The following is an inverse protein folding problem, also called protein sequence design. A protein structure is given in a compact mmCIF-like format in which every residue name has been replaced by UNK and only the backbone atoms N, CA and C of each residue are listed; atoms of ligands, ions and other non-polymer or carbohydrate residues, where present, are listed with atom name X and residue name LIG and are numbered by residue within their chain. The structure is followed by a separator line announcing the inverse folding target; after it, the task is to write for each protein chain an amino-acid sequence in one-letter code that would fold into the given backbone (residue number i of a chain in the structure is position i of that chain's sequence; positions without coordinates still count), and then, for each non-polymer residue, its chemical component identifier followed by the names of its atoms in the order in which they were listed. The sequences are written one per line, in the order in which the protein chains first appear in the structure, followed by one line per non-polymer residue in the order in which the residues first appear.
data_IF_437844026905
#
_entry.id   IF_437844026905
#
_cell.length_a   1.000
_cell.length_b   1.000
_cell.length_c   1.000
_cell.angle_alpha   90.00
_cell.angle_beta   90.00
_cell.angle_gamma   90.00
#
_symmetry.space_group_name_H-M   'P 1'
#
loop_
_entity.id
_entity.type
_entity.pdbx_description
1 polymer ?
#
# COMPACT_ATOMS: atom_id res chain seq x y z
N UNK A 1 17.25 -44.41 27.80
CA UNK A 1 18.29 -42.98 27.46
C UNK A 1 19.63 -42.53 26.79
N UNK A 2 20.51 -43.65 26.05
CA UNK A 2 21.25 -43.42 25.56
C UNK A 2 20.81 -43.29 24.26
N UNK A 3 20.04 -43.95 23.40
CA UNK A 3 19.30 -43.75 21.80
C UNK A 3 19.18 -42.55 21.68
N UNK A 4 18.01 -41.73 22.68
CA UNK A 4 17.23 -40.39 22.09
C UNK A 4 18.63 -39.57 21.74
N UNK A 5 19.71 -39.48 22.18
CA UNK A 5 20.93 -39.15 21.55
C UNK A 5 21.68 -39.13 20.79
N UNK A 6 21.95 -40.27 20.26
CA UNK A 6 22.68 -40.96 19.48
C UNK A 6 21.83 -41.25 17.99
N UNK A 7 20.29 -41.56 18.08
CA UNK A 7 19.82 -41.12 16.88
C UNK A 7 19.86 -40.26 15.83
N UNK A 8 19.86 -39.14 16.62
CA UNK A 8 19.62 -37.69 15.74
C UNK A 8 20.89 -37.78 15.16
N UNK A 9 21.08 -37.15 13.86
CA UNK A 9 22.12 -37.54 13.05
C UNK A 9 23.27 -36.67 12.78
N UNK A 10 22.45 -35.06 13.90
CA UNK A 10 24.16 -34.33 13.96
C UNK A 10 24.62 -34.68 15.81
N UNK A 11 25.31 -35.67 15.38
CA UNK A 11 25.98 -36.15 16.92
C UNK A 11 27.09 -36.79 16.59
N UNK A 12 27.88 -36.95 17.25
CA UNK A 12 29.45 -37.22 17.13
C UNK A 12 29.16 -38.49 18.38
N UNK A 13 29.64 -40.16 17.98
CA UNK A 13 29.33 -41.11 18.86
C UNK A 13 30.40 -41.34 19.26
N UNK A 14 31.26 -41.95 20.33
CA UNK A 14 32.51 -41.71 21.25
C UNK A 14 32.39 -43.71 21.56
N UNK A 15 32.51 -44.42 20.88
CA UNK A 15 32.18 -45.95 21.22
C UNK A 15 33.45 -46.51 22.28
N UNK A 16 33.50 -46.01 23.42
CA UNK A 16 34.47 -46.77 24.23
C UNK A 16 34.31 -47.92 24.79
N UNK A 17 35.62 -48.73 24.46
CA UNK A 17 35.68 -49.90 25.31
C UNK A 17 36.86 -49.94 25.89
N UNK A 18 37.15 -50.69 26.96
CA UNK A 18 37.94 -51.37 27.87
C UNK A 18 38.79 -52.36 26.97
N UNK A 19 40.48 -51.75 26.69
CA UNK A 19 41.02 -52.91 26.11
C UNK A 19 41.42 -54.44 26.60
N UNK A 20 40.97 -54.94 28.01
CA UNK A 20 41.26 -56.01 28.67
C UNK A 20 39.94 -56.88 28.99
N UNK A 21 38.77 -56.03 27.89
CA UNK A 21 37.65 -57.20 27.60
C UNK A 21 37.63 -57.35 26.07
N UNK A 22 36.78 -58.49 25.76
CA UNK A 22 36.91 -58.91 23.97
C UNK A 22 35.71 -57.84 23.50
N UNK A 23 36.37 -56.99 22.02
CA UNK A 23 35.60 -56.16 21.74
C UNK A 23 34.32 -56.55 20.71
N UNK A 24 34.48 -57.62 20.99
CA UNK A 24 33.17 -58.37 20.22
C UNK A 24 31.65 -58.10 21.35
N UNK A 25 32.08 -57.74 22.56
CA UNK A 25 31.08 -58.04 23.30
C UNK A 25 30.47 -56.39 23.39
N UNK A 26 31.14 -55.76 22.89
CA UNK A 26 31.16 -54.41 23.76
C UNK A 26 29.86 -54.08 22.90
N UNK A 27 29.04 -53.44 24.46
CA UNK A 27 27.47 -52.76 24.13
C UNK A 27 27.99 -51.60 23.15
N UNK A 28 28.53 -50.26 23.36
CA UNK A 28 28.95 -49.02 22.83
C UNK A 28 28.85 -48.94 21.01
N UNK A 29 30.02 -50.60 20.84
CA UNK A 29 29.73 -50.93 19.72
C UNK A 29 28.62 -51.37 18.53
N UNK A 30 28.12 -52.17 19.21
CA UNK A 30 26.88 -53.01 19.39
C UNK A 30 25.31 -51.76 18.72
N UNK A 31 25.42 -50.48 19.91
CA UNK A 31 24.73 -50.10 19.80
C UNK A 31 24.64 -48.99 18.80
N UNK A 32 26.40 -48.65 18.54
CA UNK A 32 26.60 -47.36 17.34
C UNK A 32 26.43 -48.11 16.17
N UNK A 33 26.35 -49.23 16.06
CA UNK A 33 25.92 -49.80 14.10
C UNK A 33 24.73 -49.86 14.26
N UNK A 34 24.03 -50.05 15.31
CA UNK A 34 22.20 -49.48 15.16
C UNK A 34 21.95 -48.42 14.90
N UNK A 35 22.81 -47.69 15.34
CA UNK A 35 22.17 -46.01 14.57
C UNK A 35 22.94 -45.45 13.69
N UNK A 36 24.15 -46.14 13.45
CA UNK A 36 24.97 -45.53 12.23
C UNK A 36 25.94 -46.70 11.72
N UNK A 37 25.15 -47.50 10.96
CA UNK A 37 25.90 -48.87 10.19
C UNK A 37 27.27 -48.49 9.06
N UNK A 38 27.03 -47.55 8.59
CA UNK A 38 27.75 -46.69 8.19
C UNK A 38 29.33 -46.32 8.24
N UNK A 39 29.15 -45.81 9.68
CA UNK A 39 30.18 -45.32 10.94
C UNK A 39 30.99 -43.93 10.25
N UNK A 40 29.67 -43.38 9.93
CA UNK A 40 30.50 -42.35 9.20
C UNK A 40 30.47 -41.15 10.68
N UNK A 41 29.95 -41.54 11.85
CA UNK A 41 30.26 -40.27 12.77
C UNK A 41 30.46 -41.24 14.32
N UNK A 42 30.79 -42.63 14.14
CA UNK A 42 31.13 -43.03 15.05
C UNK A 42 32.93 -43.36 15.45
N UNK A 43 33.36 -43.17 16.73
CA UNK A 43 34.78 -43.13 17.04
C UNK A 43 34.99 -44.27 17.89
N UNK A 44 35.93 -45.62 17.34
CA UNK A 44 36.30 -46.37 18.57
C UNK A 44 37.28 -46.01 19.38
N UNK A 45 37.11 -45.42 20.58
CA UNK A 45 38.31 -45.43 21.57
C UNK A 45 38.12 -46.78 22.96
N UNK A 46 39.71 -47.10 22.59
CA UNK A 46 40.24 -48.02 23.83
C UNK A 46 40.88 -47.11 24.51
N UNK A 47 40.36 -47.70 25.50
CA UNK A 47 41.14 -47.53 27.26
C UNK A 47 41.57 -48.56 27.45
N UNK A 48 42.01 -48.34 28.86
CA UNK A 48 42.83 -49.31 30.15
C UNK A 48 43.86 -50.94 28.92
N UNK A 49 44.48 -49.72 27.95
CA UNK A 49 45.24 -50.46 27.06
C UNK A 49 46.42 -51.17 28.09
N UNK A 50 47.08 -50.42 29.50
CA UNK A 50 48.08 -50.66 30.38
C UNK A 50 47.87 -51.71 31.06
N UNK A 51 46.37 -52.18 31.26
CA UNK A 51 45.68 -53.35 32.16
C UNK A 51 45.39 -54.27 30.87
N UNK A 52 46.01 -54.33 30.26
CA UNK A 52 46.09 -55.69 29.41
C UNK A 52 46.97 -56.76 29.80
N UNK A 53 46.21 -58.09 29.56
CA UNK A 53 47.06 -58.97 30.41
C UNK A 53 48.89 -59.57 29.56
N UNK A 54 49.40 -59.91 30.32
CA UNK A 54 50.71 -59.81 29.96
C UNK A 54 50.94 -61.02 28.23
N UNK A 55 51.32 -60.75 27.09
CA UNK A 55 51.12 -61.60 26.16
C UNK A 55 50.24 -61.38 24.98
N UNK A 56 49.35 -60.43 25.56
CA UNK A 56 48.48 -59.87 24.97
C UNK A 56 48.15 -58.34 24.33
N UNK A 57 48.01 -58.33 23.50
CA UNK A 57 48.24 -56.40 22.79
C UNK A 57 46.81 -56.06 21.97
N UNK A 58 46.46 -55.04 21.91
CA UNK A 58 45.43 -54.61 20.83
C UNK A 58 45.93 -54.00 19.78
N UNK A 59 47.31 -53.96 19.41
CA UNK A 59 47.21 -53.73 18.19
C UNK A 59 46.90 -53.92 16.49
N UNK A 60 46.07 -55.08 16.84
CA UNK A 60 45.35 -55.51 15.74
C UNK A 60 44.21 -54.52 15.39
N UNK A 61 43.46 -54.66 16.35
CA UNK A 61 42.15 -53.34 16.86
C UNK A 61 43.06 -51.94 16.24
N UNK A 62 43.67 -51.34 17.13
CA UNK A 62 44.38 -50.11 17.09
C UNK A 62 44.44 -50.07 15.61
N UNK A 63 44.95 -51.15 14.52
CA UNK A 63 45.21 -50.36 13.50
C UNK A 63 43.75 -50.97 12.62
N UNK A 64 43.07 -51.34 12.78
CA UNK A 64 41.67 -51.33 12.53
C UNK A 64 41.50 -52.59 11.50
N UNK A 65 42.32 -53.82 11.78
CA UNK A 65 42.42 -55.39 11.27
C UNK A 65 41.22 -55.96 11.90
N UNK A 66 41.09 -56.01 13.37
CA UNK A 66 40.39 -56.93 14.06
C UNK A 66 38.73 -56.18 13.53
N UNK A 67 38.93 -54.94 14.04
CA UNK A 67 37.12 -54.70 13.82
C UNK A 67 37.26 -53.34 12.76
N UNK A 68 37.13 -52.75 11.98
CA UNK A 68 37.00 -51.92 10.75
C UNK A 68 35.74 -50.71 11.41
N UNK A 69 36.47 -49.83 11.19
CA UNK A 69 35.74 -48.56 11.71
C UNK A 69 36.07 -47.79 10.31
N UNK A 70 35.02 -46.35 9.71
CA UNK A 70 35.50 -45.35 8.93
C UNK A 70 36.34 -44.62 9.79
N UNK A 71 36.61 -44.22 10.85
CA UNK A 71 37.15 -43.55 11.72
C UNK A 71 38.28 -44.73 12.49
N UNK A 72 39.75 -44.62 12.63
CA UNK A 72 40.67 -45.37 13.30
C UNK A 72 40.09 -45.11 14.84
N UNK A 73 40.58 -46.36 14.65
CA UNK A 73 40.75 -46.85 16.86
C UNK A 73 41.83 -45.68 17.28
N UNK A 74 41.83 -45.12 18.17
CA UNK A 74 42.32 -44.46 19.59
C UNK A 74 42.31 -45.44 20.63
N UNK A 75 43.69 -45.28 21.40
CA UNK A 75 44.13 -45.80 22.16
C UNK A 75 44.09 -44.46 22.90
N UNK A 76 43.94 -44.88 24.50
CA UNK A 76 44.02 -43.43 25.46
C UNK A 76 44.60 -44.37 26.73
N UNK A 77 45.11 -43.76 27.70
CA UNK A 77 46.03 -44.03 28.58
C UNK A 77 45.66 -43.20 30.24
N UNK A 78 44.42 -43.66 30.30
CA UNK A 78 43.71 -42.71 31.92
C UNK A 78 44.51 -42.94 32.92
N UNK A 79 44.17 -42.04 34.29
CA UNK A 79 44.51 -42.00 35.35
C UNK A 79 44.06 -43.69 36.35
N UNK A 80 45.46 -43.94 36.69
CA UNK A 80 44.45 -44.71 37.60
C UNK A 80 43.61 -44.74 38.57
N UNK A 81 43.22 -45.75 39.51
CA UNK A 81 42.99 -44.77 40.53
C UNK A 81 43.30 -44.42 41.85
N UNK A 82 44.90 -45.68 41.99
CA UNK A 82 45.81 -44.84 42.51
C UNK A 82 46.07 -43.45 42.27
N UNK A 83 46.67 -43.08 40.66
CA UNK A 83 47.39 -41.67 40.48
C UNK A 83 45.64 -40.85 41.01
N UNK A 84 44.18 -40.51 40.81
CA UNK A 84 43.76 -40.12 41.19
C UNK A 84 43.43 -39.54 42.78
N UNK A 85 43.46 -40.96 43.67
CA UNK A 85 43.74 -40.75 44.82
C UNK A 85 44.95 -40.04 45.04
N UNK A 86 46.17 -40.27 44.61
CA UNK A 86 47.51 -39.15 44.49
C UNK A 86 47.24 -37.73 44.13
N UNK A 87 46.01 -37.83 43.59
CA UNK A 87 46.06 -35.89 42.29
C UNK A 87 47.08 -35.97 41.78
N UNK A 88 47.53 -36.80 40.75
CA UNK A 88 48.47 -36.40 39.89
C UNK A 88 47.85 -35.67 39.13
N UNK A 89 48.77 -34.84 38.43
CA UNK A 89 47.93 -33.68 37.44
C UNK A 89 48.27 -34.64 36.13
N UNK A 90 47.41 -33.86 35.48
CA UNK A 90 46.75 -34.14 34.27
C UNK A 90 48.16 -33.91 33.19
N UNK A 91 49.12 -32.95 33.26
CA UNK A 91 50.66 -32.79 32.48
C UNK A 91 51.46 -34.51 32.82
N UNK A 92 51.27 -34.34 33.78
CA UNK A 92 52.31 -35.61 34.16
C UNK A 92 51.59 -36.73 33.49
N UNK A 93 49.93 -36.87 33.69
CA UNK A 93 49.51 -37.94 33.00
C UNK A 93 49.40 -38.31 31.76
N UNK A 94 49.38 -37.33 31.02
CA UNK A 94 49.93 -37.08 28.99
C UNK A 94 51.28 -37.71 29.39
N UNK A 95 51.77 -36.95 30.14
CA UNK A 95 52.92 -37.31 29.56
C UNK A 95 53.85 -38.73 29.83
N UNK A 96 52.94 -39.50 30.68
CA UNK A 96 52.94 -40.80 31.11
C UNK A 96 52.44 -41.60 29.90
N UNK A 97 51.39 -41.20 29.67
CA UNK A 97 50.76 -41.79 28.21
C UNK A 97 51.59 -41.20 26.94
N UNK A 98 52.34 -40.46 26.61
CA UNK A 98 53.22 -40.40 25.43
C UNK A 98 54.15 -41.55 25.73
N UNK A 99 54.88 -41.29 26.79
CA UNK A 99 56.06 -42.32 27.25
C UNK A 99 55.91 -43.95 27.25
N UNK A 100 53.88 -43.96 27.87
CA UNK A 100 53.83 -45.56 27.23
C UNK A 100 53.78 -45.88 26.09
N UNK A 101 52.88 -45.21 25.05
CA UNK A 101 53.42 -45.20 23.77
C UNK A 101 54.07 -45.15 23.06
N UNK A 102 55.18 -44.60 23.56
CA UNK A 102 56.67 -44.32 22.65
C UNK A 102 57.58 -46.03 23.06
N UNK A 103 57.22 -46.39 24.20
CA UNK A 103 58.26 -47.24 24.95
C UNK A 103 57.94 -49.02 24.73
N UNK A 104 56.31 -49.17 24.51
CA UNK A 104 55.95 -50.35 24.81
C UNK A 104 56.30 -50.92 22.72
N UNK A 105 56.74 -51.64 22.78
CA UNK A 105 57.84 -52.22 21.67
C UNK A 105 56.30 -52.88 20.13
N UNK A 106 54.57 -53.06 20.82
CA UNK A 106 53.95 -53.20 19.71
C UNK A 106 53.12 -51.85 19.44
N UNK A 107 53.25 -50.85 20.32
CA UNK A 107 51.91 -49.58 20.01
C UNK A 107 52.96 -48.56 19.44
N UNK A 108 54.78 -48.71 19.48
CA UNK A 108 55.55 -47.92 19.59
C UNK A 108 55.25 -47.24 17.96
N UNK A 109 55.70 -47.93 16.65
CA UNK A 109 54.46 -47.21 15.24
C UNK A 109 53.42 -46.83 15.35
N UNK A 110 52.78 -46.49 16.37
CA UNK A 110 51.17 -46.31 16.31
C UNK A 110 51.22 -45.02 17.62
N UNK A 111 52.34 -44.48 17.88
CA UNK A 111 52.12 -43.57 19.25
C UNK A 111 51.55 -41.76 18.31
N UNK A 112 52.56 -41.64 17.24
CA UNK A 112 51.77 -40.73 16.80
C UNK A 112 50.18 -40.43 16.20
N UNK A 113 49.59 -41.25 16.49
CA UNK A 113 47.94 -42.10 16.43
C UNK A 113 47.48 -42.19 17.74
N UNK A 114 48.08 -42.38 18.80
CA UNK A 114 47.45 -42.52 20.36
C UNK A 114 47.63 -41.56 20.82
N UNK A 115 47.03 -41.54 21.78
CA UNK A 115 47.05 -40.72 22.99
C UNK A 115 45.64 -39.51 23.27
N UNK A 116 45.20 -39.21 24.46
CA UNK A 116 44.15 -38.41 24.53
C UNK A 116 44.34 -37.38 23.80
N UNK A 117 45.86 -36.61 23.17
CA UNK A 117 45.74 -35.27 22.31
C UNK A 117 45.47 -35.35 21.16
N UNK A 118 45.89 -36.57 20.38
CA UNK A 118 45.19 -37.12 19.64
C UNK A 118 44.27 -36.96 19.06
N UNK A 119 43.50 -37.67 19.99
CA UNK A 119 41.72 -37.89 20.47
C UNK A 119 41.06 -36.45 20.13
N UNK A 120 41.71 -35.57 21.00
CA UNK A 120 41.05 -34.35 21.51
C UNK A 120 41.37 -33.63 19.32
N UNK A 121 42.18 -33.76 19.13
CA UNK A 121 42.88 -33.55 17.95
C UNK A 121 41.35 -33.38 16.59
N UNK A 122 41.48 -34.85 16.73
CA UNK A 122 40.70 -35.89 15.69
C UNK A 122 39.12 -35.15 15.84
N UNK A 123 38.97 -35.34 17.30
CA UNK A 123 37.15 -35.01 17.40
C UNK A 123 37.65 -33.50 17.02
N UNK A 124 37.95 -32.28 17.22
CA UNK A 124 37.95 -30.88 16.92
C UNK A 124 38.02 -30.69 15.08
N UNK A 125 38.85 -31.65 14.72
CA UNK A 125 39.00 -31.42 12.94
C UNK A 125 37.39 -31.84 12.40
N UNK A 126 36.97 -33.26 12.96
CA UNK A 126 35.84 -33.54 12.87
C UNK A 126 34.18 -33.08 12.80
N UNK A 127 34.36 -32.43 13.95
CA UNK A 127 33.92 -31.30 14.65
C UNK A 127 33.68 -30.16 13.42
N UNK A 128 34.76 -29.71 13.73
CA UNK A 128 34.66 -28.34 12.67
C UNK A 128 34.66 -28.42 11.22
N UNK A 129 34.32 -29.94 10.61
CA UNK A 129 34.35 -30.35 9.17
C UNK A 129 32.75 -29.82 9.63
N UNK A 130 32.09 -31.14 10.37
CA UNK A 130 30.50 -30.96 10.56
C UNK A 130 29.96 -29.84 10.32
N UNK A 131 30.48 -28.77 11.16
CA UNK A 131 29.71 -27.62 11.02
C UNK A 131 29.86 -26.59 9.82
N UNK A 132 31.32 -26.32 9.42
CA UNK A 132 31.44 -26.17 7.88
C UNK A 132 30.79 -26.39 6.82
N UNK A 133 30.40 -27.81 7.27
CA UNK A 133 29.68 -28.54 6.06
C UNK A 133 28.17 -27.86 6.23
N UNK A 134 27.39 -27.70 7.34
CA UNK A 134 26.38 -27.00 8.08
C UNK A 134 25.75 -25.54 7.76
N UNK A 135 26.90 -25.22 7.52
CA UNK A 135 27.24 -23.26 7.39
C UNK A 135 26.48 -22.83 6.22
N UNK A 136 26.50 -23.44 5.04
CA UNK A 136 25.30 -22.94 3.86
C UNK A 136 24.15 -23.08 3.89
N UNK A 137 23.74 -24.15 4.35
CA UNK A 137 22.38 -25.01 4.94
C UNK A 137 21.47 -23.49 5.81
N UNK A 138 22.59 -23.18 6.61
CA UNK A 138 22.08 -22.41 8.32
C UNK A 138 22.11 -21.09 7.14
N UNK A 139 23.01 -20.62 6.18
CA UNK A 139 22.86 -19.27 5.83
C UNK A 139 21.87 -19.06 4.78
N UNK A 140 21.47 -19.59 3.98
CA UNK A 140 20.21 -19.92 3.20
C UNK A 140 18.97 -20.13 3.73
N UNK A 141 19.06 -20.65 5.47
CA UNK A 141 17.47 -20.76 6.08
C UNK A 141 17.01 -19.20 6.20
N UNK A 142 18.13 -18.59 7.05
CA UNK A 142 18.39 -17.09 7.29
C UNK A 142 18.05 -16.29 6.25
N UNK A 143 18.80 -15.80 5.23
CA UNK A 143 18.41 -14.85 4.22
C UNK A 143 17.31 -15.33 3.37
N UNK A 144 16.42 -16.56 3.41
CA UNK A 144 15.26 -16.51 3.12
C UNK A 144 14.10 -16.20 4.21
N UNK A 145 14.51 -16.56 5.17
CA UNK A 145 14.10 -15.78 6.76
C UNK A 145 13.79 -14.72 6.62
N UNK A 146 14.61 -13.62 6.65
CA UNK A 146 15.02 -12.40 6.45
C UNK A 146 14.25 -11.40 5.17
N UNK A 147 14.05 -12.20 3.87
CA UNK A 147 13.06 -11.43 2.85
C UNK A 147 12.01 -11.81 3.70
N UNK A 148 11.14 -13.22 3.79
CA UNK A 148 9.86 -13.03 4.25
C UNK A 148 9.54 -12.17 5.14
N UNK A 149 10.42 -11.78 6.18
CA UNK A 149 10.25 -11.27 7.69
C UNK A 149 10.22 -9.84 6.85
N UNK A 150 11.18 -9.21 5.78
CA UNK A 150 11.02 -7.82 5.36
C UNK A 150 10.17 -7.61 4.26
N UNK A 151 9.54 -8.86 3.50
CA UNK A 151 8.04 -8.42 2.59
C UNK A 151 7.03 -8.50 3.83
N UNK A 152 6.98 -8.98 4.77
CA UNK A 152 5.74 -8.97 6.14
C UNK A 152 5.75 -7.88 6.46
N UNK A 153 6.87 -6.83 6.98
CA UNK A 153 7.87 -5.62 7.37
C UNK A 153 7.03 -4.51 6.19
N UNK A 154 6.96 -4.33 5.40
CA UNK A 154 6.61 -3.63 4.26
C UNK A 154 5.03 -3.72 3.70
N UNK A 155 4.73 -5.29 3.79
CA UNK A 155 3.12 -4.87 4.05
C UNK A 155 2.37 -4.29 4.70
N UNK A 156 3.05 -4.24 6.42
CA UNK A 156 2.25 -3.89 7.17
C UNK A 156 3.07 -1.96 7.33
N UNK A 157 3.52 -1.97 6.63
CA UNK A 157 3.76 0.02 6.43
C UNK A 157 4.99 0.37 7.54
N UNK A 158 5.43 1.30 7.11
CA UNK A 158 6.60 1.78 7.87
C UNK A 158 6.22 2.19 9.24
N UNK A 159 7.25 2.12 10.08
CA UNK A 159 7.12 2.31 11.81
C UNK A 159 6.71 4.16 11.47
N UNK A 160 5.60 4.65 12.81
CA UNK A 160 5.43 6.10 12.69
C UNK A 160 6.23 6.56 13.46
N UNK A 161 7.15 7.72 13.28
CA UNK A 161 8.19 9.01 14.14
C UNK A 161 7.37 8.85 15.41
N UNK A 162 8.39 8.75 16.34
CA UNK A 162 7.54 9.51 17.72
C UNK A 162 7.82 10.82 17.83
N UNK A 163 7.75 11.98 17.26
CA UNK A 163 8.42 13.26 17.00
C UNK A 163 7.04 14.15 16.20
N UNK A 164 6.33 14.77 16.77
CA UNK A 164 5.78 15.43 16.36
C UNK A 164 5.65 16.46 14.49
N UNK A 165 6.99 16.20 14.11
CA UNK A 165 7.47 16.50 12.51
C UNK A 165 7.23 15.75 11.66
N UNK A 166 7.47 14.49 12.50
CA UNK A 166 7.48 13.12 11.47
C UNK A 166 6.36 12.44 11.44
N UNK A 167 5.49 12.73 12.16
CA UNK A 167 3.90 12.35 12.57
C UNK A 167 3.30 13.57 11.18
N UNK A 168 3.14 14.59 11.29
CA UNK A 168 3.13 15.58 10.38
C UNK A 168 3.04 15.14 8.79
N UNK A 169 4.51 14.92 8.79
CA UNK A 169 5.21 14.10 7.67
C UNK A 169 4.54 13.17 6.88
N UNK A 170 4.24 12.20 8.03
CA UNK A 170 3.39 11.18 7.21
C UNK A 170 2.03 11.44 7.17
N UNK A 171 1.21 11.87 7.77
CA UNK A 171 0.08 12.52 7.11
C UNK A 171 -0.09 13.33 6.00
N UNK A 172 0.78 14.21 6.00
CA UNK A 172 1.05 14.66 4.50
C UNK A 172 1.35 14.12 3.21
N UNK A 173 2.21 13.02 2.97
CA UNK A 173 2.67 12.32 2.59
C UNK A 173 1.57 11.24 2.21
N UNK A 174 0.83 10.82 2.66
CA UNK A 174 -0.64 10.11 3.10
C UNK A 174 -1.75 10.92 2.14
N UNK A 175 -2.15 12.08 2.44
CA UNK A 175 -2.79 12.55 1.82
C UNK A 175 -1.95 13.40 0.26
N UNK A 176 -0.74 12.99 -0.14
CA UNK A 176 -0.65 13.45 -1.03
C UNK A 176 -0.58 12.24 -2.34
N UNK A 177 -0.51 11.32 -1.11
CA UNK A 177 -0.94 9.94 -2.43
C UNK A 177 -2.10 9.80 -2.93
N UNK A 178 -3.17 10.73 -1.83
CA UNK A 178 -4.42 10.68 -2.11
C UNK A 178 -5.03 11.38 -3.14
N UNK A 179 -4.45 12.92 -2.23
CA UNK A 179 -4.57 13.71 -4.00
C UNK A 179 -3.93 13.49 -5.14
N UNK A 180 -3.07 12.80 -5.44
CA UNK A 180 -2.61 12.03 -6.59
C UNK A 180 -3.40 10.97 -7.42
N UNK A 181 -4.16 10.47 -6.43
CA UNK A 181 -5.12 8.82 -7.29
C UNK A 181 -6.03 10.02 -7.74
N UNK A 182 -6.70 11.30 -6.46
CA UNK A 182 -8.00 11.95 -7.06
C UNK A 182 -7.75 13.10 -8.35
N UNK A 183 -6.40 13.34 -8.60
CA UNK A 183 -5.95 13.95 -9.99
C UNK A 183 -6.09 13.09 -11.07
N UNK A 184 -5.19 11.84 -10.66
CA UNK A 184 -5.70 10.80 -11.80
C UNK A 184 -6.86 10.50 -12.42
N UNK A 185 -8.25 10.45 -11.40
CA UNK A 185 -9.55 10.28 -12.04
C UNK A 185 -9.94 10.78 -12.68
N UNK A 186 -9.67 12.34 -12.57
CA UNK A 186 -9.81 13.47 -13.22
C UNK A 186 -9.15 13.11 -14.57
N UNK A 187 -8.04 13.56 -14.81
CA UNK A 187 -7.31 13.44 -15.79
C UNK A 187 -7.58 12.36 -16.31
N UNK A 188 -7.73 11.44 -16.45
CA UNK A 188 -8.77 10.24 -17.33
C UNK A 188 -7.48 9.26 -17.42
N UNK A 189 -6.57 9.24 -16.28
CA UNK A 189 -5.58 8.33 -16.29
C UNK A 189 -6.26 7.19 -15.47
N UNK A 190 -7.22 7.56 -14.68
CA UNK A 190 -8.02 6.80 -14.06
C UNK A 190 -9.97 6.57 -14.63
N UNK A 191 -10.90 6.08 -14.23
CA UNK A 191 -12.35 6.07 -15.10
C UNK A 191 -13.04 7.38 -14.15
N UNK A 192 -13.40 8.14 -14.12
CA UNK A 192 -14.54 9.22 -13.77
C UNK A 192 -14.94 10.22 -14.70
N UNK A 193 -13.41 11.25 -14.50
CA UNK A 193 -13.55 12.48 -15.85
C UNK A 193 -14.71 11.99 -16.74
N UNK A 194 -14.40 11.07 -17.56
CA UNK A 194 -15.60 10.83 -18.83
C UNK A 194 -17.00 10.81 -18.56
N UNK A 195 -17.43 11.16 -17.35
CA UNK A 195 -18.68 11.14 -16.24
C UNK A 195 -18.99 12.45 -16.55
N UNK A 196 -18.11 13.56 -16.05
CA UNK A 196 -18.26 15.29 -16.22
C UNK A 196 -18.49 15.44 -17.85
N UNK A 197 -17.67 15.06 -18.63
CA UNK A 197 -18.09 15.19 -20.37
C UNK A 197 -19.29 14.84 -20.35
N UNK A 198 -20.10 13.51 -20.30
CA UNK A 198 -21.44 13.07 -20.13
C UNK A 198 -22.70 13.99 -19.50
N UNK A 199 -22.30 14.88 -18.42
CA UNK A 199 -22.92 15.72 -18.12
C UNK A 199 -23.33 16.48 -18.87
N UNK A 200 -22.16 17.26 -19.37
CA UNK A 200 -22.18 18.57 -20.26
C UNK A 200 -22.92 18.51 -21.43
N UNK A 201 -22.27 17.38 -21.98
CA UNK A 201 -22.27 16.60 -23.54
C UNK A 201 -24.22 16.42 -24.17
N UNK A 202 -24.28 15.85 -22.94
CA UNK A 202 -25.76 15.02 -22.59
C UNK A 202 -26.77 15.47 -21.95
N UNK A 203 -26.51 15.54 -20.67
CA UNK A 203 -27.68 16.06 -19.49
C UNK A 203 -28.03 17.39 -19.75
N UNK A 204 -26.96 17.84 -19.78
CA UNK A 204 -27.45 19.86 -19.96
C UNK A 204 -28.11 19.85 -21.04
N UNK A 205 -27.44 19.45 -22.42
CA UNK A 205 -28.46 20.12 -24.19
C UNK A 205 -29.94 19.22 -23.50
N UNK A 206 -29.99 18.29 -23.16
CA UNK A 206 -31.25 17.31 -23.13
C UNK A 206 -32.21 18.32 -22.01
N UNK A 207 -31.67 18.89 -21.05
CA UNK A 207 -32.29 19.58 -19.87
C UNK A 207 -32.87 21.11 -20.70
N UNK A 208 -31.94 21.58 -21.50
CA UNK A 208 -32.26 22.73 -22.20
C UNK A 208 -33.20 22.54 -23.37
N UNK A 209 -33.57 21.65 -24.07
CA UNK A 209 -34.11 20.98 -25.04
C UNK A 209 -35.52 20.59 -24.20
N UNK A 210 -35.60 20.12 -23.56
CA UNK A 210 -36.90 19.89 -22.78
C UNK A 210 -37.85 20.94 -21.90
N UNK A 211 -36.94 22.33 -21.84
CA UNK A 211 -37.41 23.31 -21.13
C UNK A 211 -39.00 23.79 -22.50
N UNK A 212 -39.48 23.49 -23.48
CA UNK A 212 -40.50 23.99 -24.15
C UNK A 212 -40.81 24.88 -24.19
N UNK A 213 -40.73 25.28 -24.81
CA UNK A 213 -41.17 27.39 -23.72
C UNK A 213 -42.77 27.69 -24.07
N UNK A 214 -43.60 26.45 -24.03
CA UNK A 214 -44.84 26.05 -24.18
C UNK A 214 -45.76 27.24 -23.75
N UNK A 215 -45.42 27.09 -22.23
CA UNK A 215 -46.06 27.67 -21.12
C UNK A 215 -45.85 29.26 -21.42
N UNK A 216 -44.61 29.59 -21.73
CA UNK A 216 -44.23 31.39 -21.49
C UNK A 216 -44.96 31.69 -23.12
N UNK A 217 -44.98 31.30 -24.00
CA UNK A 217 -44.90 31.77 -25.21
C UNK A 217 -46.33 31.28 -25.94
N UNK A 218 -47.33 30.90 -24.79
CA UNK A 218 -48.63 30.71 -25.03
C UNK A 218 -49.00 31.88 -25.67
N UNK A 219 -49.96 31.55 -26.44
CA UNK A 219 -50.57 32.71 -27.61
C UNK A 219 -51.48 33.51 -26.14
N UNK A 220 -52.00 33.18 -25.43
CA UNK A 220 -52.57 33.82 -24.31
C UNK A 220 -51.97 34.74 -23.01
N UNK A 221 -50.37 34.33 -23.26
CA UNK A 221 -48.95 34.96 -22.34
C UNK A 221 -48.66 36.22 -23.34
N UNK A 222 -48.64 35.62 -24.66
CA UNK A 222 -48.20 36.77 -25.50
C UNK A 222 -49.21 37.80 -25.67
N UNK A 223 -49.92 37.49 -25.75
CA UNK A 223 -51.24 38.75 -25.70
C UNK A 223 -51.30 39.49 -24.81
N UNK A 224 -51.10 39.03 -23.42
CA UNK A 224 -50.93 39.58 -21.87
C UNK A 224 -50.16 40.37 -21.99
N UNK A 225 -49.22 39.60 -22.10
CA UNK A 225 -47.79 40.81 -21.70
C UNK A 225 -47.44 41.68 -22.44
N UNK A 226 -47.99 41.83 -24.28
CA UNK A 226 -47.62 42.76 -24.92
C UNK A 226 -48.95 43.86 -24.58
N UNK A 227 -49.73 43.47 -24.07
CA UNK A 227 -51.11 44.49 -24.56
C UNK A 227 -50.91 44.99 -23.16
N UNK A 228 -50.41 44.28 -21.92
CA UNK A 228 -49.98 44.97 -20.61
C UNK A 228 -48.74 46.07 -20.73
N UNK A 229 -47.67 45.67 -22.04
CA UNK A 229 -46.96 46.38 -22.49
C UNK A 229 -46.98 47.89 -23.05
N UNK A 230 -48.00 47.52 -23.83
CA UNK A 230 -48.45 49.09 -24.65
C UNK A 230 -49.26 49.71 -23.86
N UNK A 231 -50.10 49.17 -22.91
CA UNK A 231 -50.79 50.19 -21.73
C UNK A 231 -51.89 51.08 -23.02
N UNK A 232 -52.40 52.21 -21.98
CA UNK A 232 -53.63 52.77 -22.94
C UNK A 232 -53.59 53.40 -23.83
N UNK A 233 -52.43 53.55 -24.48
CA UNK A 233 -52.40 54.00 -25.92
C UNK A 233 -51.08 53.47 -26.59
N UNK A 234 -51.89 52.78 -28.06
CA UNK A 234 -50.24 52.07 -28.74
C UNK A 234 -49.53 52.37 -29.59
N UNK A 235 -48.55 52.12 -29.48
CA UNK A 235 -47.21 52.92 -29.89
C UNK A 235 -47.22 52.46 -31.23
N UNK A 236 -46.69 53.52 -32.47
CA UNK A 236 -47.16 53.46 -33.58
C UNK A 236 -45.53 52.41 -33.86
N UNK A 237 -44.37 51.79 -33.16
CA UNK A 237 -43.58 50.97 -33.18
C UNK A 237 -43.42 49.85 -32.20
N UNK A 238 -43.01 48.36 -32.58
CA UNK A 238 -43.25 47.61 -31.72
C UNK A 238 -42.79 47.77 -30.14
N UNK A 239 -43.45 46.85 -29.32
CA UNK A 239 -44.11 46.76 -27.68
C UNK A 239 -42.50 46.34 -27.48
N UNK A 240 -41.50 46.87 -26.99
CA UNK A 240 -39.99 46.79 -26.61
C UNK A 240 -39.84 46.02 -25.57
N UNK A 241 -41.18 46.68 -24.33
CA UNK A 241 -40.86 46.69 -23.09
C UNK A 241 -42.05 44.86 -23.10
N UNK A 242 -42.56 44.51 -24.15
CA UNK A 242 -43.43 42.99 -23.87
C UNK A 242 -42.25 41.99 -24.75
N UNK A 243 -41.61 42.39 -25.59
CA UNK A 243 -40.78 41.46 -25.77
C UNK A 243 -39.16 41.03 -24.84
N UNK A 244 -39.23 42.25 -24.23
CA UNK A 244 -38.12 42.06 -23.02
C UNK A 244 -38.65 41.34 -21.84
N UNK A 245 -39.80 41.33 -21.59
CA UNK A 245 -40.53 40.60 -20.20
C UNK A 245 -40.81 39.32 -20.85
N UNK A 246 -41.16 38.98 -22.32
CA UNK A 246 -41.07 37.60 -22.57
C UNK A 246 -39.82 36.62 -22.89
N UNK A 247 -38.79 37.74 -23.35
CA UNK A 247 -37.65 36.49 -23.01
C UNK A 247 -37.17 36.93 -21.99
N UNK A 248 -37.47 37.45 -20.92
CA UNK A 248 -36.95 37.08 -19.14
C UNK A 248 -37.51 36.17 -18.79
N UNK A 249 -38.76 35.85 -19.12
CA UNK A 249 -40.03 35.07 -18.32
C UNK A 249 -39.29 33.72 -19.01
N UNK A 250 -38.80 33.43 -20.19
CA UNK A 250 -38.04 32.50 -20.81
C UNK A 250 -37.08 31.99 -20.43
N UNK A 251 -35.92 32.84 -20.74
CA UNK A 251 -34.76 33.10 -19.75
C UNK A 251 -34.20 32.43 -18.54
N UNK A 252 -34.94 32.96 -17.95
CA UNK A 252 -35.15 32.90 -16.24
C UNK A 252 -35.30 31.48 -16.02
N UNK A 253 -36.12 30.41 -16.80
CA UNK A 253 -36.25 29.03 -16.56
C UNK A 253 -35.24 28.31 -16.84
N UNK A 254 -34.07 29.12 -17.36
CA UNK A 254 -33.00 28.49 -17.85
C UNK A 254 -32.17 27.99 -16.15
N UNK A 255 -32.49 28.39 -15.52
CA UNK A 255 -32.05 28.86 -14.13
C UNK A 255 -31.89 27.44 -13.14
N UNK A 256 -32.95 26.86 -13.86
CA UNK A 256 -33.65 25.10 -13.17
C UNK A 256 -32.57 24.17 -13.70
N UNK A 257 -32.25 24.12 -14.68
CA UNK A 257 -31.06 23.08 -15.72
C UNK A 257 -29.81 23.27 -15.33
N UNK A 258 -29.42 25.03 -15.24
CA UNK A 258 -28.54 24.77 -14.46
C UNK A 258 -27.59 24.87 -13.61
N UNK A 259 -28.32 25.00 -12.33
CA UNK A 259 -27.98 24.17 -11.07
C UNK A 259 -28.07 22.83 -11.31
N UNK A 260 -29.12 22.65 -11.59
CA UNK A 260 -29.23 20.79 -11.49
C UNK A 260 -27.72 20.12 -12.12
N UNK A 261 -26.87 21.08 -13.22
CA UNK A 261 -25.58 20.32 -13.52
C UNK A 261 -24.79 21.00 -12.95
N UNK A 262 -24.42 21.98 -11.91
CA UNK A 262 -23.88 22.23 -11.17
C UNK A 262 -23.80 21.12 -9.76
N UNK A 263 -25.19 20.62 -9.57
CA UNK A 263 -25.40 19.66 -8.45
C UNK A 263 -24.74 18.04 -9.22
N UNK A 264 -25.20 17.87 -10.20
CA UNK A 264 -25.13 16.61 -11.05
C UNK A 264 -23.31 16.64 -10.94
N UNK A 265 -22.57 17.96 -11.21
CA UNK A 265 -21.37 17.62 -11.24
C UNK A 265 -20.01 17.50 -9.79
N UNK A 266 -20.84 18.02 -8.75
CA UNK A 266 -20.38 18.00 -7.26
C UNK A 266 -20.52 16.31 -7.19
N UNK A 267 -22.04 16.31 -6.94
CA UNK A 267 -22.25 14.83 -6.88
C UNK A 267 -21.18 13.83 -7.40
N UNK A 268 -20.99 14.01 -8.57
CA UNK A 268 -19.53 13.30 -9.46
C UNK A 268 -18.36 13.77 -8.68
N UNK A 269 -17.73 14.86 -8.14
CA UNK A 269 -16.79 15.16 -7.49
C UNK A 269 -16.47 14.14 -6.33
N UNK A 270 -17.73 14.03 -5.51
CA UNK A 270 -17.67 13.35 -4.13
C UNK A 270 -17.93 11.86 -4.25
N UNK A 271 -17.88 10.87 -5.72
CA UNK A 271 -18.12 10.04 -5.84
C UNK A 271 -16.41 9.60 -5.85
N UNK A 272 -16.08 10.55 -6.83
CA UNK A 272 -14.70 10.03 -7.19
C UNK A 272 -13.71 10.21 -5.79
N UNK A 273 -13.58 11.53 -4.74
CA UNK A 273 -13.69 11.63 -3.40
C UNK A 273 -13.39 10.05 -2.93
N UNK A 274 -14.43 9.54 -2.75
CA UNK A 274 -14.59 8.38 -2.08
C UNK A 274 -14.00 7.18 -2.82
N UNK A 275 -13.99 7.03 -4.10
CA UNK A 275 -13.40 6.44 -4.59
C UNK A 275 -11.94 6.20 -4.75
N UNK A 276 -11.12 7.40 -4.57
CA UNK A 276 -9.77 7.98 -4.31
C UNK A 276 -8.93 7.22 -2.86
N UNK A 277 -10.16 7.38 -2.16
CA UNK A 277 -10.04 6.98 -0.55
C UNK A 277 -9.80 5.33 -0.52
N UNK A 278 -10.74 5.11 -1.47
CA UNK A 278 -10.42 3.72 -1.30
C UNK A 278 -10.20 3.10 -2.03
N UNK A 279 -8.84 3.38 -3.21
CA UNK A 279 -7.77 3.04 -3.66
C UNK A 279 -6.55 3.71 -3.13
N UNK A 280 -6.49 4.72 -1.85
CA UNK A 280 -5.13 4.88 -1.59
C UNK A 280 -5.17 3.22 -0.31
N UNK A 281 -4.12 2.82 -0.50
CA UNK A 281 -4.02 1.60 1.19
C UNK A 281 -3.68 2.33 2.44
N UNK A 282 -2.93 3.06 2.61
CA UNK A 282 -2.53 3.49 3.26
C UNK A 282 -3.69 4.38 4.57
N UNK A 283 -4.84 4.98 3.45
CA UNK A 283 -6.07 5.47 3.78
C UNK A 283 -6.53 4.33 4.89
N UNK A 284 -6.50 3.02 4.68
CA UNK A 284 -7.23 2.11 4.90
C UNK A 284 -6.53 1.32 6.72
N UNK A 285 -5.55 1.92 6.60
CA UNK A 285 -4.47 1.54 7.43
C UNK A 285 -4.77 2.15 9.07
N UNK A 286 -5.21 3.60 8.95
CA UNK A 286 -5.48 4.97 9.42
C UNK A 286 -6.92 5.23 9.31
N UNK A 287 -7.73 4.65 9.98
CA UNK A 287 -8.91 4.83 9.85
C UNK A 287 -9.93 6.33 10.40
N UNK A 288 -9.21 7.18 11.94
CA UNK A 288 -9.18 8.34 11.84
C UNK A 288 -9.28 9.30 10.54
N UNK A 289 -7.52 8.94 10.33
CA UNK A 289 -7.06 9.47 9.47
C UNK A 289 -8.31 9.97 7.84
N UNK A 290 -8.30 8.87 7.70
CA UNK A 290 -9.56 8.39 6.28
C UNK A 290 -10.81 9.07 6.83
N UNK A 291 -11.65 9.31 7.89
CA UNK A 291 -12.57 10.23 8.31
C UNK A 291 -12.30 11.71 7.94
N UNK A 292 -11.58 12.22 8.98
CA UNK A 292 -11.18 13.70 8.38
C UNK A 292 -10.57 14.32 7.27
N UNK A 293 -9.66 13.30 6.20
CA UNK A 293 -9.69 13.58 5.17
C UNK A 293 -10.67 13.86 4.02
N UNK A 294 -11.76 12.50 4.33
CA UNK A 294 -12.88 12.62 3.92
C UNK A 294 -13.48 13.56 3.79
N UNK A 295 -13.89 14.30 5.18
CA UNK A 295 -15.02 15.08 5.53
C UNK A 295 -14.23 16.17 5.14
N UNK A 296 -12.76 16.89 5.04
CA UNK A 296 -11.91 18.13 4.96
C UNK A 296 -12.51 17.80 3.04
N UNK A 297 -12.14 16.98 2.35
CA UNK A 297 -12.08 16.96 1.08
C UNK A 297 -13.75 17.71 0.59
N UNK A 298 -14.74 16.71 1.01
CA UNK A 298 -16.22 16.88 1.07
C UNK A 298 -16.60 18.44 1.61
N UNK A 299 -15.90 19.35 2.45
CA UNK A 299 -16.60 20.58 2.46
C UNK A 299 -15.55 21.50 2.23
N UNK A 300 -14.74 21.11 1.30
CA UNK A 300 -14.16 21.62 0.40
C UNK A 300 -15.02 21.77 -1.04
N UNK A 301 -15.09 20.91 -1.62
CA UNK A 301 -16.43 20.97 -2.71
C UNK A 301 -17.77 21.40 -2.29
N UNK A 302 -18.15 20.89 -1.18
CA UNK A 302 -19.23 22.50 -0.89
C UNK A 302 -18.69 23.97 -1.28
N UNK A 303 -17.80 24.41 -0.37
CA UNK A 303 -17.65 25.66 -0.86
C UNK A 303 -17.27 26.15 -2.22
N UNK A 304 -16.42 25.08 -2.76
CA UNK A 304 -16.15 24.80 -4.51
C UNK A 304 -18.16 25.00 -5.20
N UNK A 305 -18.72 24.44 -5.04
CA UNK A 305 -20.41 24.38 -5.30
C UNK A 305 -20.89 25.44 -5.05
N UNK A 306 -20.99 26.01 -3.85
CA UNK A 306 -21.63 27.34 -3.61
C UNK A 306 -21.34 28.26 -4.79
N UNK A 307 -19.82 28.33 -4.75
CA UNK A 307 -19.17 29.58 -5.43
C UNK A 307 -19.67 29.05 -7.08
N UNK A 308 -19.63 27.70 -7.41
CA UNK A 308 -19.81 27.76 -8.84
C UNK A 308 -21.39 28.43 -9.18
N UNK A 309 -22.30 27.85 -8.15
CA UNK A 309 -23.36 28.22 -8.37
C UNK A 309 -23.94 29.55 -8.34
N UNK A 310 -23.30 30.54 -7.42
CA UNK A 310 -23.25 31.54 -7.48
C UNK A 310 -22.91 32.09 -8.88
N UNK A 311 -21.72 31.65 -9.57
CA UNK A 311 -21.04 32.20 -10.84
C UNK A 311 -21.73 31.74 -12.04
N UNK A 312 -22.23 30.37 -12.21
CA UNK A 312 -23.41 29.65 -13.09
C UNK A 312 -24.55 30.69 -13.13
N UNK A 313 -25.72 30.86 -11.92
CA UNK A 313 -26.45 31.55 -11.85
C UNK A 313 -26.53 33.07 -13.04
N UNK A 314 -25.17 33.89 -12.44
CA UNK A 314 -24.85 35.33 -12.65
C UNK A 314 -24.79 35.40 -14.26
N UNK A 315 -24.32 33.94 -15.09
CA UNK A 315 -24.09 33.99 -16.31
C UNK A 315 -25.89 33.90 -17.12
N UNK A 316 -26.53 33.36 -15.92
CA UNK A 316 -28.36 33.37 -16.89
C UNK A 316 -28.41 34.98 -16.46
N UNK A 317 -28.34 35.12 -15.33
CA UNK A 317 -28.93 36.79 -15.26
C UNK A 317 -28.45 38.10 -16.10
N UNK A 318 -26.96 37.56 -16.20
CA UNK A 318 -26.75 38.62 -17.22
C UNK A 318 -26.88 38.54 -18.84
N UNK A 319 -27.46 37.49 -19.39
CA UNK A 319 -28.63 37.13 -20.54
C UNK A 319 -29.88 38.03 -19.94
N UNK A 320 -30.35 37.89 -18.67
CA UNK A 320 -31.61 38.23 -18.80
C UNK A 320 -31.27 39.73 -18.58
N UNK A 321 -30.33 40.88 -18.00
CA UNK A 321 -30.24 41.71 -17.91
C UNK A 321 -30.11 42.85 -18.98
N UNK A 322 -29.23 42.21 -20.09
CA UNK A 322 -29.25 42.85 -21.31
C UNK A 322 -29.57 42.53 -22.88
N UNK A 323 -30.97 43.04 -23.47
CA UNK A 323 -30.89 42.53 -24.74
C UNK A 323 -30.20 43.32 -26.26
N UNK A 324 -29.78 43.18 -26.77
CA UNK A 324 -28.69 43.61 -28.00
C UNK A 324 -29.54 44.07 -28.70
N UNK A 325 -29.42 45.40 -29.16
CA UNK A 325 -29.96 46.63 -29.72
C UNK A 325 -30.18 46.20 -30.92
N UNK A 326 -29.21 45.18 -31.56
CA UNK A 326 -29.11 44.91 -32.52
C UNK A 326 -30.63 43.54 -33.35
N UNK A 327 -30.89 43.04 -32.49
CA UNK A 327 -32.04 42.19 -32.08
C UNK A 327 -33.57 42.90 -32.24
N UNK A 328 -33.39 43.99 -31.93
CA UNK A 328 -34.29 45.06 -31.89
C UNK A 328 -34.46 45.69 -33.35
N UNK A 329 -33.27 45.83 -33.88
CA UNK A 329 -32.79 46.49 -35.28
C UNK A 329 -33.40 45.17 -36.41
N UNK A 330 -33.29 43.93 -36.08
CA UNK A 330 -33.49 42.88 -36.93
C UNK A 330 -35.18 42.48 -36.70
N UNK A 331 -35.90 43.18 -35.58
CA UNK A 331 -37.05 42.69 -35.93
C UNK A 331 -37.77 43.47 -37.36
N UNK A 332 -38.44 42.30 -38.03
CA UNK A 332 -38.93 42.18 -39.29
C UNK A 332 -39.99 43.59 -39.41
N UNK A 333 -39.53 44.83 -39.87
CA UNK A 333 -40.48 45.62 -39.98
C UNK A 333 -41.65 45.56 -40.80
N UNK A 334 -42.67 45.57 -40.43
CA UNK A 334 -44.69 45.59 -40.76
C UNK A 334 -44.16 46.80 -41.35
N UNK A 335 -43.52 47.07 -43.06
CA UNK A 335 -43.75 47.95 -44.50
C UNK A 335 -44.77 47.35 -45.24
N UNK A 336 -44.78 46.28 -45.14
CA UNK A 336 -45.75 45.43 -46.30
C UNK A 336 -47.14 45.22 -45.92
N UNK A 337 -48.42 46.21 -45.37
CA UNK A 337 -49.33 46.63 -46.09
C UNK A 337 -49.59 47.69 -45.52
N UNK A 338 -49.97 48.92 -46.15
CA UNK A 338 -50.50 50.13 -46.24
C UNK A 338 -51.89 49.78 -45.76
N UNK A 339 -52.36 49.37 -44.24
CA UNK A 339 -53.48 49.36 -43.98
C UNK A 339 -54.49 50.34 -44.52
N UNK A 340 -55.66 49.79 -44.77
CA UNK A 340 -56.34 51.08 -44.90
C UNK A 340 -57.00 51.53 -43.63
N UNK A 341 -57.27 53.14 -43.10
CA UNK A 341 -57.35 53.42 -42.20
C UNK A 341 -58.92 53.26 -41.70
N UNK A 342 -59.49 52.26 -42.17
CA UNK A 342 -60.55 51.54 -41.98
C UNK A 342 -60.41 50.56 -40.23
N UNK A 343 -59.79 50.01 -40.88
CA UNK A 343 -59.10 48.82 -39.52
C UNK A 343 -58.72 49.51 -38.64
N UNK A 344 -59.81 48.95 -37.43
CA UNK A 344 -59.90 49.22 -36.23
C UNK A 344 -58.11 49.34 -35.71
N UNK A 345 -57.60 50.03 -34.68
CA UNK A 345 -56.89 50.08 -33.74
C UNK A 345 -56.75 48.23 -33.07
N UNK A 346 -57.61 47.78 -32.98
CA UNK A 346 -58.04 46.65 -32.48
C UNK A 346 -57.85 45.65 -33.16
N UNK A 347 -57.51 45.04 -34.34
CA UNK A 347 -57.02 44.60 -35.35
C UNK A 347 -55.29 44.37 -35.12
N UNK A 348 -54.85 45.39 -34.99
CA UNK A 348 -53.36 45.14 -35.15
C UNK A 348 -52.38 43.91 -34.37
N UNK A 349 -53.20 43.98 -33.02
CA UNK A 349 -52.59 42.34 -32.61
C UNK A 349 -53.66 40.85 -32.86
N UNK A 350 -53.43 40.89 -34.37
CA UNK A 350 -53.78 39.93 -34.73
C UNK A 350 -52.93 38.64 -34.47
N UNK A 351 -54.14 37.51 -34.29
CA UNK A 351 -53.07 36.39 -34.39
C UNK A 351 -51.88 36.10 -34.71
N UNK A 352 -52.15 36.47 -35.97
CA UNK A 352 -50.81 36.36 -36.96
C UNK A 352 -49.88 37.15 -36.62
N UNK A 353 -49.78 38.36 -35.76
CA UNK A 353 -48.65 39.42 -35.37
C UNK A 353 -48.32 37.92 -34.09
N UNK A 354 -49.22 38.77 -33.14
CA UNK A 354 -48.58 37.63 -31.54
C UNK A 354 -47.87 36.60 -32.26
N UNK A 355 -48.53 35.41 -32.98
CA UNK A 355 -47.39 34.14 -33.25
C UNK A 355 -46.14 34.63 -34.10
N UNK A 356 -45.79 35.63 -34.05
CA UNK A 356 -44.27 36.22 -34.94
C UNK A 356 -43.99 36.70 -34.07
N UNK A 357 -44.64 37.24 -32.69
CA UNK A 357 -43.51 37.91 -31.57
C UNK A 357 -42.98 36.63 -30.87
N UNK A 358 -44.11 35.51 -30.92
CA UNK A 358 -43.40 34.38 -29.95
C UNK A 358 -42.56 33.48 -31.15
N UNK A 359 -42.38 33.46 -32.50
CA UNK A 359 -41.91 32.78 -32.97
C UNK A 359 -40.06 33.60 -32.86
N UNK A 360 -40.29 34.84 -32.73
CA UNK A 360 -38.91 35.85 -33.02
C UNK A 360 -38.18 35.54 -31.59
N UNK A 361 -39.16 35.93 -30.56
CA UNK A 361 -38.55 35.41 -29.09
C UNK A 361 -38.13 34.27 -29.18
N UNK A 362 -38.81 33.19 -29.49
CA UNK A 362 -38.13 31.32 -29.37
C UNK A 362 -36.84 31.47 -29.79
N UNK A 363 -36.73 32.42 -31.35
CA UNK A 363 -35.90 32.18 -31.96
C UNK A 363 -34.63 32.71 -30.84
N UNK A 364 -34.71 33.64 -30.33
CA UNK A 364 -34.03 34.76 -29.38
C UNK A 364 -33.09 33.87 -28.32
N UNK A 365 -34.48 33.19 -27.61
CA UNK A 365 -33.86 32.23 -26.27
C UNK A 365 -33.21 31.15 -26.91
N UNK A 366 -33.33 30.13 -27.97
CA UNK A 366 -33.02 29.28 -28.79
C UNK A 366 -31.13 29.78 -28.82
N UNK A 367 -31.09 30.92 -29.41
CA UNK A 367 -29.51 31.80 -29.38
C UNK A 367 -28.85 31.86 -28.22
N UNK A 368 -29.77 32.02 -26.88
CA UNK A 368 -28.96 32.28 -25.75
C UNK A 368 -29.22 31.05 -25.09
N UNK A 369 -30.04 29.91 -25.22
CA UNK A 369 -29.76 28.74 -25.12
C UNK A 369 -28.02 27.69 -25.37
N UNK A 370 -27.66 28.01 -26.81
CA UNK A 370 -26.65 28.05 -27.37
C UNK A 370 -25.16 28.35 -26.82
N UNK A 371 -25.32 29.43 -26.14
CA UNK A 371 -24.27 30.50 -25.95
C UNK A 371 -24.45 29.57 -24.57
N UNK A 372 -25.25 29.59 -23.96
CA UNK A 372 -24.96 29.10 -22.39
C UNK A 372 -24.88 27.48 -22.05
N UNK A 373 -25.23 27.07 -22.90
CA UNK A 373 -25.07 25.48 -23.41
C UNK A 373 -23.18 25.25 -23.61
N UNK A 374 -22.45 26.27 -24.03
CA UNK A 374 -20.98 26.67 -24.08
C UNK A 374 -20.75 27.38 -22.67
N UNK A 375 -21.40 28.25 -22.13
CA UNK A 375 -20.66 29.08 -21.46
C UNK A 375 -20.72 28.34 -19.45
N UNK A 376 -22.09 27.71 -19.63
CA UNK A 376 -22.45 26.98 -18.05
C UNK A 376 -21.31 25.99 -17.72
N UNK A 377 -21.15 25.27 -18.81
CA UNK A 377 -20.02 23.96 -18.51
C UNK A 377 -18.66 24.81 -17.96
N UNK A 378 -18.23 25.81 -19.04
CA UNK A 378 -17.15 26.86 -18.32
C UNK A 378 -16.93 27.28 -16.89
N UNK A 379 -17.64 27.57 -16.56
CA UNK A 379 -18.40 28.38 -15.14
C UNK A 379 -17.79 27.57 -14.49
N UNK A 380 -18.73 25.85 -14.22
CA UNK A 380 -18.12 24.92 -13.59
C UNK A 380 -16.89 24.23 -13.64
N UNK A 381 -16.55 24.19 -14.76
CA UNK A 381 -15.21 23.68 -14.60
C UNK A 381 -14.15 24.34 -14.14
N UNK A 382 -14.31 25.75 -14.48
CA UNK A 382 -13.33 26.64 -13.34
C UNK A 382 -13.56 26.85 -12.55
N UNK A 383 -14.73 27.06 -11.16
CA UNK A 383 -15.17 27.18 -10.21
C UNK A 383 -15.45 25.28 -9.14
N UNK A 384 -15.54 24.86 -10.17
CA UNK A 384 -15.63 23.25 -9.23
C UNK A 384 -14.27 22.38 -9.43
N UNK A 385 -14.28 22.08 -11.11
CA UNK A 385 -13.58 20.75 -11.47
C UNK A 385 -12.09 21.38 -10.97
N UNK A 386 -11.76 22.43 -11.53
CA UNK A 386 -10.30 23.06 -12.05
C UNK A 386 -9.44 22.97 -9.90
N UNK A 387 -10.61 23.91 -9.53
CA UNK A 387 -10.80 24.31 -8.54
C UNK A 387 -10.59 22.70 -7.06
N UNK A 388 -11.38 21.93 -7.57
CA UNK A 388 -10.67 20.48 -7.11
C UNK A 388 -9.76 19.60 -6.97
N UNK A 389 -9.00 20.03 -8.44
CA UNK A 389 -7.70 19.38 -8.85
C UNK A 389 -6.62 20.11 -7.79
N UNK A 390 -6.79 21.26 -7.55
CA UNK A 390 -5.67 22.40 -7.33
C UNK A 390 -5.74 22.47 -5.91
N UNK A 391 -6.86 22.60 -4.94
CA UNK A 391 -6.72 23.13 -3.85
C UNK A 391 -7.67 22.04 -3.12
N UNK A 392 -7.81 20.90 -3.07
CA UNK A 392 -9.23 20.38 -2.29
C UNK A 392 -8.38 19.77 -1.15
N UNK A 393 -7.32 19.43 -0.47
CA UNK A 393 -6.66 19.68 0.85
C UNK A 393 -5.90 20.99 1.48
N UNK A 394 -6.01 21.95 0.51
CA UNK A 394 -5.04 23.42 1.05
C UNK A 394 -5.45 24.00 2.38
N UNK A 395 -7.12 24.20 2.74
CA UNK A 395 -7.57 24.45 3.85
C UNK A 395 -6.80 23.21 5.05
N UNK A 396 -7.38 22.08 5.09
CA UNK A 396 -6.88 20.87 5.73
C UNK A 396 -5.28 21.02 6.10
N UNK A 397 -4.53 20.72 5.06
CA UNK A 397 -2.84 21.11 5.23
C UNK A 397 -2.49 22.69 6.34
N UNK A 398 -3.26 23.76 5.94
CA UNK A 398 -3.26 24.78 6.73
C UNK A 398 -3.61 24.20 8.13
N UNK A 399 -4.53 23.81 8.35
CA UNK A 399 -5.10 23.63 9.68
C UNK A 399 -4.35 22.52 11.04
N UNK A 400 -3.72 21.65 9.86
CA UNK A 400 -2.81 20.23 9.97
C UNK A 400 -2.07 21.02 10.63
N UNK A 401 -1.31 22.17 10.19
CA UNK A 401 -0.19 22.70 10.41
C UNK A 401 -0.24 23.10 12.23
N UNK A 402 -1.18 23.41 12.43
CA UNK A 402 -1.69 24.16 13.71
C UNK A 402 -1.97 22.89 14.91
N UNK A 403 -2.00 21.94 14.41
CA UNK A 403 -2.57 20.89 15.34
C UNK A 403 -1.30 20.48 16.35
N UNK A 404 -1.81 20.07 17.54
CA UNK A 404 -0.81 19.52 18.64
C UNK A 404 -0.55 18.68 18.29
N UNK A 405 0.68 17.87 18.73
CA UNK A 405 1.15 16.46 18.33
C UNK A 405 0.09 15.47 19.16
N UNK A 406 -1.25 15.52 20.21
CA UNK A 406 -1.50 14.87 20.74
C UNK A 406 -2.94 13.86 19.43
N UNK A 407 -3.04 14.82 18.95
CA UNK A 407 -4.46 15.23 18.15
C UNK A 407 -3.63 14.58 16.34
N UNK A 408 -2.66 14.91 16.01
CA UNK A 408 -1.51 14.47 14.82
C UNK A 408 -1.94 12.58 15.29
N UNK A 409 -1.27 12.24 16.64
CA UNK A 409 -1.22 10.84 17.40
C UNK A 409 -2.32 9.96 16.99
N UNK A 410 -3.66 10.72 17.50
CA UNK A 410 -4.78 10.35 17.37
C UNK A 410 -5.43 10.36 15.69
N UNK A 411 -4.61 11.17 14.59
CA UNK A 411 -5.03 10.84 13.14
C UNK A 411 -4.51 9.65 13.00
N UNK A 412 -3.41 9.28 13.16
CA UNK A 412 -2.38 8.10 13.11
C UNK A 412 -2.87 6.78 13.84
N UNK A 413 -3.79 6.66 14.60
CA UNK A 413 -4.09 5.57 15.23
C UNK A 413 -4.45 4.08 14.73
N UNK A 414 -3.22 3.70 14.56
CA UNK A 414 -3.48 2.01 14.05
C UNK A 414 -4.16 1.10 15.23
N UNK A 415 -4.16 -0.09 14.63
CA UNK A 415 -4.63 -0.78 15.09
C UNK A 415 -3.52 -1.59 16.26
N UNK A 416 -3.78 -2.09 17.72
CA UNK A 416 -2.63 -1.99 18.57
C UNK A 416 -2.22 -3.41 18.36
N UNK A 417 -2.95 -4.61 17.80
CA UNK A 417 -2.49 -5.64 17.26
C UNK A 417 -1.40 -5.64 16.04
N UNK A 418 -1.21 -4.49 14.93
CA UNK A 418 -0.42 -4.35 14.01
C UNK A 418 0.60 -3.93 14.47
N UNK A 419 0.53 -2.82 15.36
CA UNK A 419 2.03 -2.01 16.17
C UNK A 419 2.62 -2.96 17.19
N UNK A 420 2.58 -4.22 17.57
CA UNK A 420 2.28 -4.79 18.15
C UNK A 420 3.51 -5.95 17.58
N UNK A 421 2.54 -6.67 16.75
CA UNK A 421 2.91 -7.63 15.01
C UNK A 421 4.49 -6.83 14.78
N UNK A 422 4.01 -5.55 14.37
CA UNK A 422 5.39 -4.72 13.55
C UNK A 422 6.48 -4.80 14.53
N UNK A 423 6.10 -4.42 15.70
CA UNK A 423 7.36 -4.24 16.97
C UNK A 423 8.28 -5.96 16.80
N UNK A 424 7.09 -6.86 16.88
CA UNK A 424 7.99 -8.41 17.31
C UNK A 424 8.77 -8.78 15.65
N UNK A 425 7.98 -8.35 14.91
CA UNK A 425 8.90 -9.16 13.07
C UNK A 425 10.14 -7.73 13.16
N UNK A 426 10.13 -6.39 13.18
CA UNK A 426 10.92 -5.92 13.81
C UNK A 426 12.41 -6.32 14.24
N UNK A 427 12.01 -6.61 15.66
CA UNK A 427 12.81 -7.52 16.59
C UNK A 427 13.12 -8.40 16.30
N UNK A 428 12.53 -9.57 15.84
CA UNK A 428 12.74 -10.64 14.95
C UNK A 428 13.86 -10.78 13.87
N UNK A 429 13.74 -9.70 13.49
CA UNK A 429 14.84 -9.54 11.82
C UNK A 429 15.79 -8.78 12.32
N UNK A 430 16.04 -8.01 13.14
CA UNK A 430 17.18 -7.31 13.94
C UNK A 430 18.38 -9.03 14.25
N UNK A 431 17.39 -9.89 15.29
CA UNK A 431 18.20 -10.81 15.63
C UNK A 431 18.63 -11.59 14.38
N UNK A 432 17.85 -11.88 13.06
CA UNK A 432 18.37 -12.58 12.06
C UNK A 432 19.52 -11.71 10.95
N UNK A 433 19.92 -10.53 11.24
CA UNK A 433 20.41 -9.66 10.58
C UNK A 433 21.76 -10.01 11.17
N UNK A 434 21.53 -9.76 12.80
CA UNK A 434 22.89 -10.23 13.46
C UNK A 434 23.26 -11.65 13.90
N UNK A 435 22.46 -12.87 13.16
CA UNK A 435 23.13 -14.16 13.03
C UNK A 435 23.36 -13.97 11.75
N UNK A 436 23.05 -13.69 10.88
CA UNK A 436 23.42 -13.54 9.61
C UNK A 436 24.99 -12.64 9.06
N UNK A 437 25.29 -11.49 10.12
CA UNK A 437 26.67 -11.15 9.97
C UNK A 437 27.75 -12.21 10.91
N UNK A 438 26.78 -12.86 12.21
CA UNK A 438 27.97 -13.89 12.97
C UNK A 438 28.26 -15.14 11.64
N UNK A 439 26.83 -15.54 11.13
CA UNK A 439 27.79 -16.55 10.38
C UNK A 439 28.31 -16.31 8.98
N UNK A 440 28.22 -14.90 8.19
CA UNK A 440 29.28 -14.60 7.21
C UNK A 440 30.76 -14.21 8.18
N UNK A 441 31.00 -13.98 9.26
CA UNK A 441 32.04 -13.29 9.81
C UNK A 441 32.87 -15.43 9.97
N UNK A 442 32.35 -15.91 10.30
CA UNK A 442 32.86 -17.36 10.29
C UNK A 442 32.76 -17.82 8.97
N UNK A 443 32.07 -17.77 7.95
CA UNK A 443 32.60 -17.78 6.21
C UNK A 443 33.36 -17.57 6.02
N UNK A 444 33.88 -16.42 5.63
CA UNK A 444 34.87 -15.85 5.02
C UNK A 444 36.06 -15.73 6.48
N UNK A 445 36.62 -16.76 7.32
CA UNK A 445 37.75 -17.02 7.74
C UNK A 445 38.23 -18.63 6.92
N UNK A 446 39.08 -18.15 6.18
CA UNK A 446 39.39 -19.20 5.05
C UNK A 446 40.57 -19.64 5.78
#
# INVERSE_FOLDING_TARGET
MVRSYIEKPNCIILAISPANQDLATSDAIKISREVDPTGERTFGVLTKIDLMDRGTDAAEILEGKAYRLKYPWIGVVNRSQADINKNVDMIAARKKENEYFANTLEYRHLSNRMGSEYLARVLSKHLATVIKSRIPGIQSLINKTIAELEAELSRLGKPIAADAGGKLYTIMEICRLFDQIYKEHLDGVRPGGDKVYNVFDNQLPAALKRLQFDKQLSMENIRKLITEADGYQPHLIAPEQGYRRLIESSVVSIRGPAEATVDAIHALLKELVHKAINETPELKQYPALRVEVTNAAVESLERMRDESKKSTLKLVDMECSYLTVDFFRKLPQDVDKGGNPTHSIFDRYNDAYLRRIGTTVLSYVNMVCANLRNSIPKSIVYCQVREAKRSLLDHFFTELGKMEQKYLSSLLNEDPAIVERRSALAKRLELYRTAQADIDAVAWSK
#
